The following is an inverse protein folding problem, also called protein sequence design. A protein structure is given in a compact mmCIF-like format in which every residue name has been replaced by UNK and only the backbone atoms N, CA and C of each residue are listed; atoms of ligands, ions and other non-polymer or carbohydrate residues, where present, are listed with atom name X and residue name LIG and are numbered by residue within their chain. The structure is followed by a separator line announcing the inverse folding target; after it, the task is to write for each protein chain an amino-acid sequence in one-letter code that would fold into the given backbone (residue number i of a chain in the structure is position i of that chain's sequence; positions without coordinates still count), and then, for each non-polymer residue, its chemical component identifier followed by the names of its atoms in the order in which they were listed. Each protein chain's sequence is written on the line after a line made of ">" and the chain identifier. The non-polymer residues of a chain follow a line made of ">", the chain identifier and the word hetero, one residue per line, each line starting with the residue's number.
data_IF_145033145453
#
_entry.id   IF_145033145453
#
_cell.length_a   1.000
_cell.length_b   1.000
_cell.length_c   1.000
_cell.angle_alpha   90.00
_cell.angle_beta   90.00
_cell.angle_gamma   90.00
#
_symmetry.space_group_name_H-M   'P 1'
#
loop_
_entity.id
_entity.type
_entity.pdbx_description
1 polymer ?
#
# COMPACT_ATOMS: atom_id res chain seq x y z
N UNK A 1 -0.38 -4.63 12.86
CA UNK A 1 -1.10 -4.89 11.63
C UNK A 1 -1.40 -6.65 12.47
N UNK A 2 -2.78 -7.05 11.95
CA UNK A 2 -3.08 -8.65 12.02
C UNK A 2 -3.35 -9.17 10.52
N UNK A 3 -2.63 -10.65 10.49
CA UNK A 3 -3.10 -10.92 9.10
C UNK A 3 -4.90 -10.89 8.50
N UNK A 4 -5.19 -10.47 7.19
CA UNK A 4 -6.76 -10.55 6.67
C UNK A 4 -6.04 -10.81 5.19
N UNK A 5 -7.38 -12.10 5.00
CA UNK A 5 -7.51 -12.17 3.88
C UNK A 5 -8.26 -11.12 2.68
N UNK A 6 -7.50 -10.98 1.93
CA UNK A 6 -7.41 -10.19 0.59
C UNK A 6 -7.40 -10.93 -0.54
N UNK A 7 -8.00 -9.90 -1.44
CA UNK A 7 -8.26 -10.46 -3.04
C UNK A 7 -8.00 -9.30 -3.58
N UNK A 8 -7.24 -9.62 -5.38
CA UNK A 8 -7.15 -8.86 -6.27
C UNK A 8 -8.11 -9.27 -7.45
N UNK A 9 -8.91 -8.64 -8.20
CA UNK A 9 -8.94 -9.11 -9.72
C UNK A 9 -8.50 -8.94 -10.83
N UNK A 10 -8.34 -9.91 -11.60
CA UNK A 10 -7.66 -9.97 -13.01
C UNK A 10 -8.97 -9.51 -14.17
N UNK A 11 -8.14 -8.89 -15.38
CA UNK A 11 -9.35 -8.28 -15.86
C UNK A 11 -9.15 -9.60 -16.88
N UNK A 12 -10.22 -9.40 -18.12
CA UNK A 12 -10.18 -10.30 -18.92
C UNK A 12 -8.80 -10.19 -19.99
N UNK A 13 -7.99 -9.12 -20.24
CA UNK A 13 -7.20 -9.15 -20.73
C UNK A 13 -5.93 -9.92 -19.70
N UNK A 14 -6.37 -10.97 -19.02
CA UNK A 14 -5.41 -11.45 -17.99
C UNK A 14 -4.14 -10.91 -17.96
N UNK A 15 -3.64 -10.05 -17.99
CA UNK A 15 -2.48 -9.22 -17.69
C UNK A 15 -3.13 -7.01 -16.67
N UNK A 16 -4.00 -7.19 -16.60
CA UNK A 16 -4.59 -6.49 -15.64
C UNK A 16 -5.01 -6.69 -14.49
N UNK A 17 -4.57 -6.50 -13.34
CA UNK A 17 -5.07 -6.29 -11.63
C UNK A 17 -5.94 -5.33 -11.31
N UNK A 18 -6.60 -5.75 -10.74
CA UNK A 18 -7.60 -4.70 -9.80
C UNK A 18 -7.04 -5.27 -8.82
N UNK A 19 -6.80 -3.97 -7.68
CA UNK A 19 -6.60 -3.73 -5.97
C UNK A 19 -7.04 -3.16 -5.60
N UNK A 20 -7.75 -3.42 -4.23
CA UNK A 20 -8.52 -2.17 -3.28
C UNK A 20 -7.85 -2.32 -2.49
N UNK A 21 -7.35 -0.77 -2.20
CA UNK A 21 -6.53 -0.18 -1.01
C UNK A 21 -7.61 -0.87 0.58
N UNK A 22 -8.55 -1.06 0.03
CA UNK A 22 -9.95 -1.57 1.14
C UNK A 22 -10.00 -2.69 1.43
N UNK A 23 -9.62 -3.76 0.64
CA UNK A 23 -9.46 -5.81 0.62
C UNK A 23 -8.35 -5.42 1.72
N UNK A 24 -7.47 -4.99 2.01
CA UNK A 24 -6.25 -5.07 2.91
C UNK A 24 -5.67 -4.16 3.93
N UNK A 25 -6.49 -3.04 3.94
CA UNK A 25 -6.22 -1.61 4.44
C UNK A 25 -7.17 -0.86 4.70
N UNK A 26 -8.10 -1.52 4.66
CA UNK A 26 -9.55 -0.91 4.81
C UNK A 26 -9.86 -0.53 6.24
N UNK A 27 -11.40 0.73 6.05
CA UNK A 27 -11.10 1.54 7.70
C UNK A 27 -12.41 0.03 7.74
N UNK A 28 -13.18 -0.58 7.04
CA UNK A 28 -14.10 -2.06 7.76
C UNK A 28 -13.85 -2.90 7.94
N UNK A 29 -12.14 -2.87 7.90
CA UNK A 29 -11.38 -4.22 8.66
C UNK A 29 -11.49 -3.87 10.23
N UNK A 30 -11.75 -2.84 10.52
CA UNK A 30 -10.91 -2.16 12.05
C UNK A 30 -12.58 -2.12 12.61
N UNK A 31 -12.37 -2.64 13.84
CA UNK A 31 -13.26 -2.48 14.85
C UNK A 31 -12.74 -0.57 15.11
N UNK A 32 -13.75 -0.18 16.29
CA UNK A 32 -14.01 1.48 16.50
C UNK A 32 -12.34 1.72 16.91
N UNK A 33 -13.06 0.10 18.20
CA UNK A 33 -11.28 0.67 19.14
C UNK A 33 -9.85 0.40 18.33
N UNK A 34 -9.68 0.21 17.21
CA UNK A 34 -8.78 -0.27 16.62
C UNK A 34 -8.45 0.69 15.68
N UNK A 35 -9.31 1.91 15.54
CA UNK A 35 -9.03 2.74 14.46
C UNK A 35 -8.03 3.67 14.96
N UNK A 36 -6.75 3.66 14.57
CA UNK A 36 -5.80 4.42 15.03
C UNK A 36 -4.88 4.41 13.95
N UNK A 37 -4.96 5.95 13.27
CA UNK A 37 -4.32 6.59 12.43
C UNK A 37 -2.65 6.75 12.52
N UNK A 38 -2.12 6.60 13.83
CA UNK A 38 -0.69 6.40 14.04
C UNK A 38 -0.04 5.63 13.45
N UNK A 39 -0.67 4.35 13.80
CA UNK A 39 -0.29 2.87 13.50
C UNK A 39 -0.37 1.63 12.42
N UNK A 40 -2.10 2.69 11.91
CA UNK A 40 -2.39 1.85 10.52
C UNK A 40 -1.62 1.77 9.30
N UNK A 41 -1.29 1.03 8.63
CA UNK A 41 -0.12 1.18 7.67
C UNK A 41 -1.13 0.17 6.34
N UNK A 42 -0.80 0.79 5.13
CA UNK A 42 -0.88 0.57 3.70
C UNK A 42 -0.23 -0.85 3.57
N UNK A 43 0.61 -1.57 4.38
CA UNK A 43 1.82 -2.57 4.51
C UNK A 43 0.67 -3.91 3.09
N UNK A 44 -0.74 -4.23 3.86
CA UNK A 44 -1.15 -5.19 3.15
C UNK A 44 -1.72 -4.78 1.41
N UNK A 45 -1.63 -3.92 1.68
CA UNK A 45 -2.14 -3.39 0.00
C UNK A 45 -1.04 -3.62 -0.86
N UNK A 46 0.43 -3.12 -0.34
CA UNK A 46 1.95 -3.67 -0.83
C UNK A 46 1.46 -5.27 -1.12
N UNK A 47 1.31 -5.52 -0.25
CA UNK A 47 1.07 -7.33 -0.33
C UNK A 47 0.30 -7.78 -1.20
N UNK A 48 -1.06 -7.43 -1.46
CA UNK A 48 -1.62 -7.47 -2.35
C UNK A 48 -1.46 -7.24 -4.10
N UNK A 49 -0.59 -5.78 -3.97
CA UNK A 49 0.19 -5.51 -5.40
C UNK A 49 0.96 -6.70 -6.00
N UNK A 50 1.99 -7.38 -4.65
CA UNK A 50 3.33 -8.05 -5.06
C UNK A 50 2.67 -9.37 -5.81
N UNK A 51 1.60 -9.89 -5.00
CA UNK A 51 0.28 -11.30 -4.90
C UNK A 51 0.16 -11.18 -6.55
N UNK A 52 -0.40 -10.05 -6.79
CA UNK A 52 -0.80 -9.74 -8.49
C UNK A 52 0.17 -9.70 -9.00
N UNK A 53 1.24 -8.98 -9.01
CA UNK A 53 2.51 -8.92 -10.06
C UNK A 53 2.96 -10.60 -10.56
N UNK A 54 3.26 -10.90 -9.32
CA UNK A 54 3.73 -12.86 -9.15
C UNK A 54 2.94 -13.38 -9.74
N UNK A 55 1.35 -13.01 -9.50
CA UNK A 55 0.63 -13.99 -11.08
C UNK A 55 0.22 -13.29 -12.40
N UNK A 56 1.68 -12.33 -12.42
CA UNK A 56 1.53 -12.34 -14.15
C UNK A 56 1.05 -10.80 -14.62
N UNK A 57 0.49 -9.76 -13.32
CA UNK A 57 0.04 -8.61 -13.93
C UNK A 57 0.99 -7.99 -14.42
N UNK A 58 0.77 -7.83 -15.24
CA UNK A 58 1.99 -6.22 -16.31
C UNK A 58 1.51 -4.82 -16.27
N UNK A 59 0.17 -4.36 -15.62
CA UNK A 59 -0.79 -3.57 -14.96
C UNK A 59 -1.53 -3.82 -14.24
N UNK A 60 -1.36 -2.70 -12.86
CA UNK A 60 -2.25 -2.74 -11.54
C UNK A 60 -2.72 -1.23 -11.52
N UNK A 61 -4.31 -1.55 -11.07
CA UNK A 61 -5.29 -0.42 -10.98
C UNK A 61 -5.34 -0.60 -9.59
N UNK A 62 -4.91 0.35 -8.71
CA UNK A 62 -5.03 0.62 -7.54
C UNK A 62 -6.25 1.44 -6.73
N UNK A 63 -7.71 0.82 -6.44
CA UNK A 63 -8.86 1.55 -5.83
C UNK A 63 -8.38 2.11 -4.28
N UNK A 64 -8.29 3.64 -4.12
CA UNK A 64 -7.91 4.36 -2.97
C UNK A 64 -9.10 4.28 -2.32
N UNK A 65 -10.19 4.21 -2.57
CA UNK A 65 -11.09 4.18 -1.83
C UNK A 65 -11.55 3.22 -0.42
N UNK A 66 -12.30 4.22 0.64
CA UNK A 66 -12.39 3.28 2.14
C UNK A 66 -11.29 2.69 2.77
N UNK A 67 -9.78 3.27 2.49
CA UNK A 67 -8.47 2.98 3.29
C UNK A 67 -9.07 3.40 4.61
N UNK A 68 -8.40 3.05 5.70
CA UNK A 68 -7.89 3.27 7.39
C UNK A 68 -6.47 3.90 7.42
N UNK A 69 -5.61 3.87 6.34
CA UNK A 69 -4.41 4.55 6.70
C UNK A 69 -4.39 5.75 6.47
N UNK A 70 -2.91 6.02 7.25
CA UNK A 70 -2.68 7.89 6.82
C UNK A 70 -0.78 7.72 7.10
N UNK A 71 -0.43 6.21 6.42
CA UNK A 71 0.76 6.22 6.78
C UNK A 71 1.69 7.08 4.68
N UNK A 72 0.47 8.04 4.31
CA UNK A 72 1.59 8.14 3.18
C UNK A 72 1.75 7.28 2.12
N UNK A 73 1.24 5.85 2.12
CA UNK A 73 1.96 4.71 1.33
C UNK A 73 2.98 4.44 1.97
N UNK A 74 3.60 4.35 2.88
CA UNK A 74 5.15 3.96 3.36
C UNK A 74 4.78 2.98 3.21
N UNK A 75 3.55 1.84 4.28
CA UNK A 75 3.77 0.56 4.33
C UNK A 75 4.03 -0.04 3.42
N UNK A 76 2.88 0.43 2.11
CA UNK A 76 2.71 -0.10 0.96
C UNK A 76 4.01 -0.48 0.08
N UNK A 77 5.10 0.96 0.29
CA UNK A 77 5.88 0.94 -0.31
C UNK A 77 7.30 -0.27 0.03
N UNK A 78 7.28 -0.02 1.82
CA UNK A 78 7.95 -1.37 2.20
C UNK A 78 7.37 -2.80 2.37
N UNK A 79 6.22 -2.95 2.09
CA UNK A 79 5.75 -4.48 1.63
C UNK A 79 6.67 -4.66 -0.21
N UNK A 80 6.63 -3.62 -1.18
CA UNK A 80 7.14 -3.83 -2.22
C UNK A 80 8.73 -3.91 -2.19
N UNK A 81 9.47 -3.57 -1.23
CA UNK A 81 10.89 -3.65 -0.81
C UNK A 81 12.07 -2.47 -0.89
N UNK A 82 10.63 -1.77 -1.08
CA UNK A 82 11.39 -0.38 -0.24
C UNK A 82 12.00 -0.07 0.82
N UNK A 83 12.66 0.36 1.43
CA UNK A 83 13.55 0.84 2.89
C UNK A 83 13.58 2.15 3.00
N UNK A 84 12.88 2.25 3.77
CA UNK A 84 12.21 3.65 4.77
C UNK A 84 12.78 3.63 6.06
N UNK A 85 14.41 4.92 5.55
CA UNK A 85 15.55 4.47 7.20
C UNK A 85 15.49 5.76 8.26
N UNK A 86 15.50 5.61 9.07
CA UNK A 86 15.87 6.95 10.18
C UNK A 86 17.21 7.27 10.12
N UNK A 87 17.24 8.20 10.54
CA UNK A 87 19.03 8.81 10.58
C UNK A 87 20.18 8.36 11.17
N UNK A 88 19.74 6.91 11.58
CA UNK A 88 20.69 5.95 12.25
C UNK A 88 20.73 4.57 10.84
N UNK A 89 19.96 4.82 10.10
CA UNK A 89 20.40 3.72 8.88
C UNK A 89 19.18 2.62 9.56
N UNK A 90 18.51 2.56 10.06
CA UNK A 90 17.61 1.47 10.79
C UNK A 90 16.06 1.72 9.89
N UNK A 91 15.44 0.82 9.68
CA UNK A 91 14.46 0.40 9.03
C UNK A 91 13.14 1.08 9.76
N UNK A 92 11.90 2.05 9.51
CA UNK A 92 11.16 2.53 9.79
C UNK A 92 10.23 1.51 10.55
N UNK A 93 9.19 1.62 11.76
CA UNK A 93 8.19 1.00 11.98
C UNK A 93 6.81 0.83 10.89
N UNK A 94 6.09 0.22 10.72
CA UNK A 94 4.56 0.54 10.29
C UNK A 94 3.94 1.98 10.80
N UNK A 95 3.26 2.38 9.65
CA UNK A 95 2.16 3.49 10.21
C UNK A 95 2.53 4.92 10.63
N UNK A 96 1.56 5.30 10.08
CA UNK A 96 2.37 7.03 9.29
C UNK A 96 2.85 8.06 10.60
N UNK A 97 2.73 7.33 12.07
CA UNK A 97 3.65 8.17 12.84
C UNK A 97 4.82 8.11 13.07
N UNK A 98 5.56 6.94 12.25
CA UNK A 98 7.08 6.50 12.19
C UNK A 98 7.86 7.24 11.22
N UNK A 99 6.82 7.52 10.53
CA UNK A 99 7.31 8.88 9.16
C UNK A 99 8.30 10.00 9.54
N UNK A 100 7.91 10.79 10.68
CA UNK A 100 8.51 12.01 11.71
C UNK A 100 9.81 11.16 11.94
N UNK A 101 10.20 10.28 12.01
CA UNK A 101 11.74 9.64 11.62
C UNK A 101 12.33 9.43 10.48
N UNK A 102 11.98 9.72 9.32
CA UNK A 102 12.22 9.34 7.97
C UNK A 102 13.22 10.01 7.63
N UNK A 103 14.49 9.64 7.33
CA UNK A 103 15.58 10.66 6.69
C UNK A 103 15.90 10.20 5.21
N UNK A 104 15.68 8.96 4.57
CA UNK A 104 16.33 7.66 3.52
C UNK A 104 15.24 7.18 3.05
N UNK A 105 15.05 7.38 2.09
CA UNK A 105 13.82 6.34 1.12
C UNK A 105 15.06 5.67 0.17
N UNK A 106 15.25 4.01 0.54
CA UNK A 106 16.30 3.62 -0.15
C UNK A 106 15.51 2.30 -1.15
N UNK A 107 14.98 2.99 -2.76
CA UNK A 107 14.93 1.75 -4.00
C UNK A 107 15.45 0.67 -4.04
N UNK A 108 16.68 0.68 -3.68
CA UNK A 108 17.84 -0.59 -4.15
C UNK A 108 17.48 -2.20 -3.88
N UNK A 109 16.65 -2.25 -2.85
CA UNK A 109 15.81 -3.75 -2.83
C UNK A 109 14.37 -3.74 -3.01
N UNK A 110 13.76 -2.96 -4.20
CA UNK A 110 12.81 -3.01 -4.36
C UNK A 110 12.49 -4.15 -5.37
N UNK A 111 11.32 -4.90 -5.28
CA UNK A 111 11.28 -6.31 -5.85
C UNK A 111 11.15 -6.11 -7.38
N UNK A 112 12.06 -6.96 -8.18
CA UNK A 112 12.54 -6.11 -9.44
C UNK A 112 11.44 -7.16 -10.07
N UNK A 113 10.66 -7.66 -10.14
CA UNK A 113 9.29 -7.97 -10.32
C UNK A 113 8.54 -6.35 -10.95
N UNK A 114 8.51 -5.67 -10.30
CA UNK A 114 7.92 -4.56 -10.59
C UNK A 114 8.21 -3.49 -11.37
N UNK A 115 9.46 -3.99 -11.97
CA UNK A 115 10.34 -3.07 -12.88
C UNK A 115 9.55 -2.82 -13.93
N UNK A 116 8.66 -3.32 -14.75
CA UNK A 116 8.07 -3.59 -15.77
C UNK A 116 6.58 -3.44 -15.80
N UNK A 117 5.45 -3.01 -14.20
CA UNK A 117 4.56 -2.73 -14.32
C UNK A 117 4.15 -1.63 -13.99
N UNK A 118 3.10 -1.17 -15.05
CA UNK A 118 2.13 -0.18 -14.98
C UNK A 118 1.43 0.61 -13.78
N UNK A 119 1.12 0.99 -12.88
CA UNK A 119 0.76 0.85 -11.50
C UNK A 119 0.07 2.53 -11.70
N UNK A 120 -1.65 2.22 -11.77
CA UNK A 120 -2.67 3.55 -12.17
C UNK A 120 -3.40 3.69 -10.80
N UNK A 121 -3.23 4.57 -10.20
CA UNK A 121 -4.32 4.84 -8.93
C UNK A 121 -5.64 5.30 -9.28
N UNK A 122 -6.81 4.67 -9.27
CA UNK A 122 -8.06 5.01 -9.42
C UNK A 122 -8.49 6.05 -7.90
N UNK A 123 -8.78 7.12 -7.66
CA UNK A 123 -8.93 8.02 -6.84
C UNK A 123 -10.65 8.46 -6.86
N UNK A 124 -11.22 8.22 -6.38
CA UNK A 124 -12.77 9.91 -6.20
C UNK A 124 -12.28 10.98 -5.87
N UNK A 125 -13.09 11.40 -7.01
CA UNK A 125 -12.76 13.03 -6.11
C UNK A 125 -13.70 13.33 -4.94
N UNK A 126 -12.68 13.82 -3.99
CA UNK A 126 -13.53 13.93 -2.88
C UNK A 126 -13.72 15.36 -2.96
N UNK A 127 -14.87 15.50 -2.67
CA UNK A 127 -15.20 16.86 -2.71
C UNK A 127 -14.96 18.06 -1.78
N UNK A 128 -14.58 17.29 -0.44
CA UNK A 128 -14.03 17.28 0.86
C UNK A 128 -12.86 17.95 0.58
N UNK A 129 -11.94 17.85 -0.48
CA UNK A 129 -10.34 18.38 -0.26
C UNK A 129 -10.25 19.67 -1.70
N UNK A 130 -11.30 20.50 -1.56
CA UNK A 130 -11.52 21.86 -2.60
C UNK A 130 -11.27 22.82 -1.06
N UNK A 131 -9.86 23.43 -1.56
CA UNK A 131 -9.39 24.41 -0.94
C UNK A 131 -10.75 25.77 -0.71
#
# INVERSE_FOLDING_TARGET
>A
GRPVEGHFGLLADGTTAVVETAEASGLALLEAKERNPLIASSYGTGELMLAAVRSGAKRIIVGLGGSATNDAGAGLLQALGVRLLDKNGNDLAHGGAALANLTTIDISTMDPALKNVAITAACEACDVCRP
#
